data_IF_564953904244
#
_entry.id   IF_564953904244
#
_cell.length_a   1.000
_cell.length_b   1.000
_cell.length_c   1.000
_cell.angle_alpha   90.00
_cell.angle_beta   90.00
_cell.angle_gamma   90.00
#
_symmetry.space_group_name_H-M   'P 1'
#
loop_
_entity.id
_entity.type
_entity.pdbx_description
1 polymer ?
#
# COMPACT_ATOMS: atom_id res chain seq x y z
N UNK A 1 2.28 13.02 -1.88
CA UNK A 1 1.82 12.32 -2.88
C UNK A 1 2.57 11.28 -3.57
N UNK A 2 3.22 12.16 -4.75
CA UNK A 2 3.93 11.74 -6.13
C UNK A 2 4.65 10.59 -5.94
N UNK A 3 5.89 11.48 -4.72
CA UNK A 3 7.16 11.09 -4.50
C UNK A 3 7.29 9.62 -3.65
N UNK A 4 5.92 9.39 -3.06
CA UNK A 4 5.45 8.10 -2.45
C UNK A 4 5.24 6.98 -3.18
N UNK A 5 4.61 7.69 -4.34
CA UNK A 5 4.11 6.67 -5.30
C UNK A 5 5.08 6.32 -6.21
N UNK A 6 6.23 7.30 -6.80
CA UNK A 6 7.55 6.94 -6.84
C UNK A 6 8.48 5.69 -6.40
N UNK A 7 8.51 6.26 -5.25
CA UNK A 7 9.52 4.69 -4.33
C UNK A 7 8.31 3.61 -4.07
N UNK A 8 7.17 3.60 -4.63
CA UNK A 8 6.68 2.26 -4.30
C UNK A 8 6.36 2.06 -5.29
N UNK A 9 6.62 2.57 -6.77
CA UNK A 9 6.96 1.91 -8.10
C UNK A 9 8.23 1.02 -8.14
N UNK A 10 9.22 2.06 -7.86
CA UNK A 10 10.30 1.59 -7.44
C UNK A 10 10.87 0.04 -6.75
N UNK A 11 10.09 -0.13 -5.62
CA UNK A 11 10.21 -0.89 -5.00
C UNK A 11 9.33 -2.29 -5.58
N UNK A 12 8.27 -2.03 -6.54
CA UNK A 12 7.76 -3.17 -6.85
C UNK A 12 8.27 -3.75 -7.87
N UNK A 13 8.92 -2.96 -9.16
CA UNK A 13 10.09 -3.04 -9.81
C UNK A 13 10.89 -4.20 -9.29
N UNK A 14 12.09 -3.81 -8.21
CA UNK A 14 12.67 -4.14 -7.65
C UNK A 14 12.14 -5.60 -7.17
N UNK A 15 10.60 -5.73 -6.76
CA UNK A 15 10.55 -7.51 -6.23
C UNK A 15 10.33 -8.10 -7.25
N UNK A 16 10.08 -7.51 -8.68
CA UNK A 16 9.92 -8.08 -10.14
C UNK A 16 11.20 -8.40 -10.49
N UNK A 17 12.43 -7.86 -10.15
CA UNK A 17 13.56 -7.95 -10.75
C UNK A 17 14.34 -9.33 -9.72
N UNK A 18 14.31 -9.11 -8.44
CA UNK A 18 14.35 -10.26 -7.51
C UNK A 18 13.90 -11.54 -8.24
N UNK A 19 12.45 -11.42 -8.40
CA UNK A 19 11.73 -12.80 -9.22
C UNK A 19 12.24 -13.43 -10.44
N UNK A 20 12.67 -12.39 -11.26
CA UNK A 20 13.12 -12.66 -12.57
C UNK A 20 14.66 -13.31 -12.30
N UNK A 21 15.25 -12.55 -11.53
CA UNK A 21 17.02 -13.35 -11.33
C UNK A 21 16.93 -14.57 -10.39
N UNK A 22 15.81 -14.86 -9.62
CA UNK A 22 16.22 -16.46 -8.79
C UNK A 22 15.13 -17.16 -9.71
N UNK A 23 14.06 -16.75 -10.81
CA UNK A 23 13.99 -17.80 -11.69
C UNK A 23 15.17 -18.20 -12.68
N UNK A 24 16.04 -17.34 -12.90
CA UNK A 24 17.58 -17.67 -13.52
C UNK A 24 18.60 -18.59 -13.03
N UNK A 25 18.90 -18.00 -11.83
CA UNK A 25 20.10 -18.58 -10.96
C UNK A 25 19.40 -19.86 -10.10
N UNK A 26 18.41 -19.72 -9.51
CA UNK A 26 17.63 -20.72 -8.70
C UNK A 26 18.58 -21.12 -7.92
N UNK A 27 19.88 -20.15 -7.28
CA UNK A 27 20.79 -20.27 -6.18
C UNK A 27 19.96 -19.78 -4.89
N UNK A 28 19.34 -20.80 -3.65
CA UNK A 28 19.10 -20.57 -2.44
C UNK A 28 19.82 -19.81 -1.68
N UNK A 29 20.86 -19.80 -1.72
CA UNK A 29 21.39 -19.07 -0.68
C UNK A 29 22.14 -17.64 -1.17
N UNK A 30 21.85 -17.41 -2.31
CA UNK A 30 21.82 -16.07 -3.27
C UNK A 30 20.73 -14.97 -2.52
N UNK A 31 19.29 -16.49 -3.18
CA UNK A 31 18.08 -15.58 -2.80
C UNK A 31 17.92 -15.18 -1.26
N UNK A 32 18.29 -16.02 -0.52
CA UNK A 32 17.83 -15.36 0.77
C UNK A 32 18.88 -14.14 1.27
N UNK A 33 19.99 -13.96 -0.05
CA UNK A 33 20.67 -12.37 0.99
C UNK A 33 19.84 -11.51 0.14
N UNK A 34 19.23 -11.90 -0.97
CA UNK A 34 18.71 -11.03 -1.90
C UNK A 34 17.57 -10.46 -0.81
N UNK A 35 16.41 -11.53 -0.83
CA UNK A 35 15.38 -11.20 -0.09
C UNK A 35 15.55 -10.34 1.00
N UNK A 36 16.48 -10.80 1.98
CA UNK A 36 16.66 -10.26 3.14
C UNK A 36 17.39 -8.54 2.67
N UNK A 37 18.33 -8.39 1.94
CA UNK A 37 18.77 -7.14 1.55
C UNK A 37 17.51 -5.92 0.73
N UNK A 38 16.17 -6.74 0.27
CA UNK A 38 14.91 -6.22 -0.21
C UNK A 38 14.10 -5.84 1.02
N UNK A 39 14.10 -7.20 1.81
CA UNK A 39 12.87 -6.44 3.18
C UNK A 39 13.45 -5.50 4.12
N UNK A 40 15.24 -5.24 4.19
CA UNK A 40 15.59 -4.31 4.76
C UNK A 40 15.30 -2.58 4.02
N UNK A 41 14.98 -2.94 2.96
CA UNK A 41 15.33 -1.52 2.06
C UNK A 41 13.48 -1.15 1.54
N UNK A 42 12.92 -2.07 2.06
CA UNK A 42 11.10 -2.26 2.12
C UNK A 42 10.85 -1.56 3.83
N UNK A 43 11.74 -2.14 4.66
CA UNK A 43 11.57 -1.08 5.88
C UNK A 43 12.07 -0.24 5.91
N UNK A 44 13.02 0.19 5.66
CA UNK A 44 13.97 1.56 5.57
C UNK A 44 12.97 2.89 4.98
N UNK A 45 12.54 2.45 3.62
CA UNK A 45 11.16 2.84 2.68
C UNK A 45 9.89 3.82 3.77
N UNK A 46 9.72 2.11 4.38
CA UNK A 46 8.44 2.63 5.37
C UNK A 46 8.69 3.22 6.05
N UNK A 47 9.89 3.42 6.68
CA UNK A 47 10.25 4.52 8.01
C UNK A 47 10.10 5.71 7.23
N UNK A 48 11.15 5.57 6.53
CA UNK A 48 10.95 7.02 5.63
C UNK A 48 9.90 7.77 5.00
N UNK A 49 9.02 7.23 4.49
CA UNK A 49 7.70 7.12 4.16
C UNK A 49 6.62 7.34 5.44
N UNK A 50 6.53 7.18 6.50
CA UNK A 50 5.70 7.43 7.71
C UNK A 50 5.19 8.20 7.92
N UNK A 51 6.00 9.66 7.83
CA UNK A 51 5.65 10.96 8.09
C UNK A 51 4.89 11.44 6.78
N UNK A 52 4.94 11.63 5.81
CA UNK A 52 4.61 11.67 4.33
C UNK A 52 2.91 11.25 4.43
N UNK A 53 3.22 9.80 4.65
CA UNK A 53 1.81 9.31 4.91
C UNK A 53 0.40 9.57 6.15
N UNK A 54 0.77 10.13 7.01
CA UNK A 54 0.78 10.87 8.19
C UNK A 54 0.09 12.31 8.40
N UNK A 55 1.12 12.82 7.22
CA UNK A 55 0.71 14.40 7.08
C UNK A 55 -0.68 14.32 5.80
N UNK A 56 -0.32 13.40 4.84
CA UNK A 56 -1.27 13.28 4.00
C UNK A 56 -3.00 13.15 4.48
N UNK A 57 -2.66 11.65 5.67
CA UNK A 57 -3.81 11.85 6.17
C UNK A 57 -4.59 13.16 7.09
N UNK A 58 -3.65 13.49 7.54
CA UNK A 58 -4.17 14.57 8.72
C UNK A 58 -4.77 15.71 7.77
N UNK A 59 -4.29 16.16 6.44
CA UNK A 59 -4.25 17.38 5.50
C UNK A 59 -5.84 16.64 4.91
N UNK A 60 -6.00 15.74 4.53
CA UNK A 60 -7.29 15.78 4.21
C UNK A 60 -8.41 15.45 5.03
N UNK A 61 -8.36 14.98 6.46
CA UNK A 61 -9.06 15.02 7.20
C UNK A 61 -9.29 16.62 8.01
N UNK A 62 -8.30 17.41 8.28
CA UNK A 62 -8.68 18.45 8.32
C UNK A 62 -9.37 19.51 7.14
N UNK A 63 -9.03 18.95 5.88
CA UNK A 63 -9.97 19.93 4.63
C UNK A 63 -11.32 19.64 4.92
N UNK A 64 -11.49 18.21 5.34
CA UNK A 64 -13.22 17.52 5.40
C UNK A 64 -13.71 18.37 6.34
N UNK A 65 -12.90 18.22 7.51
CA UNK A 65 -13.42 18.83 9.01
C UNK A 65 -13.70 20.74 8.75
N UNK A 66 -12.92 20.71 7.62
CA UNK A 66 -12.98 22.52 7.42
C UNK A 66 -14.24 22.69 6.69
N UNK A 67 -14.58 21.45 5.78
CA UNK A 67 -15.73 21.94 4.96
C UNK A 67 -16.96 21.33 5.14
N UNK A 68 -17.29 20.17 6.41
CA UNK A 68 -18.15 20.16 7.15
C UNK A 68 -18.42 21.56 8.12
N UNK A 69 -17.63 21.98 8.98
CA UNK A 69 -17.91 23.22 9.25
C UNK A 69 -18.47 24.44 8.43
N UNK A 70 -17.91 24.44 7.35
CA UNK A 70 -17.95 25.68 6.06
C UNK A 70 -19.73 25.77 6.02
N UNK A 71 -20.11 24.04 5.34
CA UNK A 71 -21.37 24.10 5.26
C UNK A 71 -22.47 24.30 6.59
N UNK A 72 -22.40 23.69 8.32
CA UNK A 72 -22.65 24.23 9.37
C UNK A 72 -22.61 25.40 8.96
N UNK A 73 -21.54 26.32 9.08
CA UNK A 73 -21.59 27.99 9.76
C UNK A 73 -22.32 28.78 8.80
N UNK A 74 -22.25 28.84 7.21
CA UNK A 74 -22.25 29.33 6.36
C UNK A 74 -22.95 28.85 5.05
N UNK A 75 -24.28 29.36 4.35
CA UNK A 75 -25.11 29.48 3.51
C UNK A 75 -24.32 29.62 1.87
N UNK A 76 -23.00 29.31 2.36
CA UNK A 76 -21.92 29.68 1.01
C UNK A 76 -22.18 28.34 -0.05
N UNK A 77 -22.00 28.73 -1.12
CA UNK A 77 -23.12 27.89 -2.34
C UNK A 77 -21.98 26.48 -2.23
N UNK A 78 -22.75 25.63 -1.99
CA UNK A 78 -22.50 24.47 -1.60
C UNK A 78 -21.90 23.31 -2.37
N UNK A 79 -21.39 23.44 -3.76
CA UNK A 79 -21.22 23.01 -4.67
C UNK A 79 -19.89 22.91 -4.80
N UNK A 80 -18.92 24.14 -4.76
CA UNK A 80 -17.33 24.16 -5.47
C UNK A 80 -17.02 23.97 -4.31
N UNK A 81 -17.02 23.75 -2.89
CA UNK A 81 -16.38 23.50 -1.95
C UNK A 81 -16.10 21.67 -2.18
N UNK A 82 -16.80 20.67 -2.51
CA UNK A 82 -16.97 19.66 -2.85
C UNK A 82 -15.39 18.77 -3.61
N UNK A 83 -15.73 19.66 -4.72
CA UNK A 83 -15.19 19.49 -5.88
C UNK A 83 -13.74 20.26 -5.81
N UNK A 84 -13.01 20.85 -4.93
CA UNK A 84 -11.49 21.49 -4.20
C UNK A 84 -11.18 19.88 -3.58
N UNK A 85 -11.86 19.06 -2.99
CA UNK A 85 -10.54 17.91 -2.22
C UNK A 85 -10.82 16.91 -2.97
N UNK A 86 -11.36 16.52 -3.70
CA UNK A 86 -11.57 15.21 -4.64
C UNK A 86 -10.00 14.83 -5.16
N UNK A 87 -9.28 15.63 -5.56
CA UNK A 87 -7.93 15.80 -6.24
C UNK A 87 -7.31 15.12 -4.90
N UNK A 88 -7.40 15.92 -3.82
CA UNK A 88 -6.68 15.17 -2.35
C UNK A 88 -6.84 14.02 -1.73
N UNK A 89 -8.03 13.65 -1.77
CA UNK A 89 -8.94 12.62 -1.34
C UNK A 89 -8.62 11.64 -2.40
N UNK A 90 -8.25 11.58 -3.54
CA UNK A 90 -8.19 10.93 -4.59
C UNK A 90 -6.89 10.27 -4.64
N UNK A 91 -5.94 11.19 -4.47
CA UNK A 91 -4.30 11.09 -4.85
C UNK A 91 -4.16 10.29 -3.08
N UNK A 92 -4.64 10.44 -1.95
CA UNK A 92 -4.42 9.84 -0.56
C UNK A 92 -4.88 8.01 -0.95
N UNK A 93 -6.15 7.98 -1.70
CA UNK A 93 -6.63 6.90 -1.98
C UNK A 93 -5.50 5.73 -2.85
N UNK A 94 -5.09 6.79 -3.85
CA UNK A 94 -3.92 6.21 -4.84
C UNK A 94 -2.59 5.80 -4.50
N UNK A 95 -2.07 6.48 -3.29
CA UNK A 95 -0.76 6.10 -2.19
C UNK A 95 -1.11 5.31 -1.57
N UNK A 96 -2.04 4.79 -0.66
CA UNK A 96 -2.51 3.38 0.11
C UNK A 96 -2.43 2.30 -0.58
N UNK A 97 -3.55 2.72 -2.05
CA UNK A 97 -3.53 1.51 -2.71
C UNK A 97 -2.05 1.25 -3.28
N UNK A 98 -1.36 1.89 -3.51
CA UNK A 98 0.03 1.63 -4.32
C UNK A 98 1.16 1.03 -3.37
N UNK A 99 1.14 1.55 -2.12
CA UNK A 99 1.60 1.30 -1.11
C UNK A 99 1.50 -0.36 -0.97
N UNK A 100 -0.10 -0.71 -0.80
CA UNK A 100 -0.96 -2.13 -0.13
C UNK A 100 -0.60 -2.62 -1.69
N UNK A 101 -0.14 -2.45 -2.97
CA UNK A 101 -0.02 -3.13 -3.48
C UNK A 101 1.43 -4.42 -3.54
N UNK A 102 2.61 -3.26 -2.92
CA UNK A 102 3.95 -3.57 -2.84
C UNK A 102 3.66 -5.05 -1.68
N UNK A 103 2.82 -4.56 -0.56
CA UNK A 103 2.63 -6.46 0.55
C UNK A 103 2.06 -7.46 -0.25
N UNK A 104 0.96 -6.84 -0.67
CA UNK A 104 0.18 -7.68 -1.80
C UNK A 104 1.46 -8.82 -2.92
N UNK A 105 2.55 -7.96 -3.27
CA UNK A 105 2.95 -8.43 -4.29
C UNK A 105 4.41 -9.52 -3.63
N UNK A 106 4.57 -9.04 -2.71
CA UNK A 106 5.45 -9.72 -1.22
C UNK A 106 4.84 -10.91 -0.93
N UNK A 107 3.67 -10.69 -0.53
CA UNK A 107 2.85 -11.88 -0.38
C UNK A 107 2.89 -13.35 -1.49
N UNK A 108 2.80 -12.84 -2.43
CA UNK A 108 2.76 -13.96 -4.00
C UNK A 108 4.04 -14.49 -3.76
N UNK A 109 5.08 -13.95 -3.73
CA UNK A 109 6.81 -14.20 -4.04
C UNK A 109 6.97 -15.59 -3.18
N UNK A 110 6.26 -16.50 -2.11
CA UNK A 110 6.69 -17.52 -2.04
C UNK A 110 6.28 -18.50 -2.92
N UNK A 111 4.58 -18.20 -3.33
CA UNK A 111 3.79 -19.33 -4.15
C UNK A 111 4.32 -19.14 -5.52
N UNK A 112 5.26 -18.14 -5.83
CA UNK A 112 6.10 -18.24 -7.12
C UNK A 112 7.11 -18.64 -7.04
N UNK A 113 7.73 -18.89 -6.19
CA UNK A 113 8.98 -19.86 -5.94
C UNK A 113 9.08 -21.66 -5.74
N UNK A 114 8.12 -21.16 -5.33
CA UNK A 114 6.77 -22.69 -4.98
C UNK A 114 7.13 -23.27 -6.27
N UNK A 115 5.88 -22.58 -7.32
CA UNK A 115 6.02 -23.12 -8.54
C UNK A 115 6.66 -23.20 -9.55
N UNK A 116 8.10 -22.66 -9.47
CA UNK A 116 9.00 -22.81 -10.52
C UNK A 116 9.54 -24.04 -10.98
N UNK A 117 8.97 -25.25 -10.04
CA UNK A 117 9.57 -26.27 -9.74
C UNK A 117 8.72 -27.52 -11.28
N UNK A 118 8.63 -27.36 -11.88
CA UNK A 118 8.14 -27.74 -12.87
C UNK A 118 8.79 -29.32 -13.45
N UNK A 119 10.07 -29.28 -13.37
CA UNK A 119 11.01 -30.70 -13.62
C UNK A 119 11.57 -31.28 -12.69
N UNK A 120 11.53 -31.45 -11.56
CA UNK A 120 11.93 -32.07 -10.61
C UNK A 120 10.92 -32.60 -9.65
N UNK A 121 10.95 -34.27 -10.18
CA UNK A 121 10.79 -35.45 -9.28
C UNK A 121 10.47 -35.40 -7.72
N UNK A 122 11.84 -34.62 -7.10
CA UNK A 122 11.93 -34.42 -5.61
C UNK A 122 11.14 -33.30 -4.90
N UNK A 123 10.98 -33.35 -3.89
CA UNK A 123 10.89 -32.51 -2.95
C UNK A 123 12.25 -31.76 -2.74
N UNK A 124 12.40 -30.53 -3.00
CA UNK A 124 13.56 -29.52 -2.82
C UNK A 124 13.68 -28.51 -1.93
N UNK A 125 14.10 -29.40 -0.69
CA UNK A 125 14.36 -29.22 0.79
C UNK A 125 14.79 -27.25 1.01
N UNK A 126 15.64 -26.83 0.32
CA UNK A 126 16.43 -25.69 0.31
C UNK A 126 15.24 -25.09 -0.21
N UNK A 127 14.47 -25.33 -1.24
CA UNK A 127 13.62 -24.20 -2.05
C UNK A 127 12.46 -23.77 -0.84
N UNK A 128 11.66 -25.11 -0.16
CA UNK A 128 11.24 -24.96 0.64
C UNK A 128 11.82 -24.34 1.86
N UNK A 129 12.67 -24.04 2.43
CA UNK A 129 13.16 -23.54 3.55
C UNK A 129 12.85 -21.69 3.15
N UNK A 130 13.94 -21.44 1.60
CA UNK A 130 13.76 -20.71 1.03
C UNK A 130 11.99 -19.88 0.89
N UNK A 131 10.90 -20.81 0.92
CA UNK A 131 9.33 -20.74 0.51
C UNK A 131 9.25 -20.08 2.04
N UNK A 132 9.64 -20.67 2.89
CA UNK A 132 9.31 -20.23 4.69
C UNK A 132 10.03 -18.97 5.01
N UNK A 133 11.25 -19.11 4.96
CA UNK A 133 12.43 -17.62 5.19
C UNK A 133 11.48 -16.67 4.62
N UNK A 134 11.15 -16.26 3.32
CA UNK A 134 10.20 -15.95 2.59
C UNK A 134 9.45 -14.85 3.59
N UNK A 135 7.97 -16.11 3.43
CA UNK A 135 6.96 -16.32 4.23
C UNK A 135 7.30 -15.93 5.41
N UNK A 136 7.82 -16.04 6.61
CA UNK A 136 7.86 -16.06 7.66
C UNK A 136 9.01 -14.44 7.87
N UNK A 137 9.12 -13.94 7.56
CA UNK A 137 10.27 -12.38 7.18
C UNK A 137 9.11 -11.46 7.18
N UNK A 138 7.80 -11.92 6.62
CA UNK A 138 6.84 -10.63 6.51
C UNK A 138 6.83 -9.62 6.45
N UNK A 139 7.93 -9.50 5.33
CA UNK A 139 8.02 -8.27 3.81
C UNK A 139 6.84 -7.26 3.55
N UNK A 140 7.11 -6.23 3.43
CA UNK A 140 5.73 -5.85 3.22
C UNK A 140 5.99 -4.17 3.40
N UNK A 141 4.95 -3.01 2.79
CA UNK A 141 5.14 -1.80 3.57
C UNK A 141 4.09 -1.78 4.67
N UNK A 142 5.15 -0.98 5.62
CA UNK A 142 4.53 -0.60 6.67
C UNK A 142 4.56 0.71 7.31
N UNK A 143 3.35 1.31 7.77
CA UNK A 143 2.90 2.75 8.07
C UNK A 143 3.03 2.21 9.92
N UNK A 144 4.09 2.79 10.52
CA UNK A 144 4.27 2.49 11.90
C UNK A 144 4.59 0.90 11.88
N UNK A 145 4.03 0.58 12.56
CA UNK A 145 3.68 -1.26 13.02
C UNK A 145 2.84 -1.82 12.36
N UNK A 146 2.01 -0.91 11.41
CA UNK A 146 0.89 -1.88 10.68
C UNK A 146 1.45 -2.16 9.59
N UNK A 147 1.48 -3.22 8.80
CA UNK A 147 1.52 -4.16 7.37
C UNK A 147 0.27 -3.33 6.88
N UNK A 148 0.20 -2.69 5.67
CA UNK A 148 -0.43 -2.05 5.11
C UNK A 148 -0.83 -3.08 3.66
N UNK A 149 -2.05 -3.63 3.66
CA UNK A 149 -2.41 -4.35 2.87
C UNK A 149 -3.94 -4.14 1.89
N UNK A 150 -4.03 -4.82 1.04
CA UNK A 150 -4.91 -4.15 -0.01
C UNK A 150 -6.50 -4.16 0.55
N UNK A 151 -6.77 -5.09 1.70
CA UNK A 151 -7.79 -5.36 2.68
C UNK A 151 -7.91 -4.42 3.31
N UNK A 152 -7.40 -3.87 3.71
CA UNK A 152 -7.18 -2.78 4.93
C UNK A 152 -7.44 -1.36 4.14
N UNK A 153 -6.95 -1.10 3.16
CA UNK A 153 -6.91 -0.11 1.88
C UNK A 153 -8.07 -0.20 1.22
N UNK A 154 -8.50 -0.89 1.44
CA UNK A 154 -10.24 -1.17 0.68
C UNK A 154 -11.11 -0.85 1.75
N UNK A 155 -10.80 -1.05 3.21
CA UNK A 155 -11.93 -0.73 4.65
C UNK A 155 -11.83 0.72 4.41
N UNK A 156 -10.65 1.14 4.40
CA UNK A 156 -10.53 2.70 4.52
C UNK A 156 -10.98 3.38 3.69
N UNK A 157 -11.64 3.01 2.05
CA UNK A 157 -11.76 3.62 0.99
C UNK A 157 -12.97 3.73 1.46
N UNK A 158 -13.68 2.02 1.72
CA UNK A 158 -15.23 2.15 2.11
C UNK A 158 -15.89 2.95 3.38
N UNK A 159 -15.04 3.01 4.33
CA UNK A 159 -15.52 4.13 5.64
C UNK A 159 -15.48 5.60 4.86
N UNK A 160 -14.24 6.20 4.45
CA UNK A 160 -14.14 7.14 4.13
C UNK A 160 -15.67 7.74 2.63
N UNK A 161 -15.41 6.99 2.23
CA UNK A 161 -16.92 6.96 1.13
C UNK A 161 -18.33 6.89 1.37
N UNK A 162 -18.26 6.13 2.63
CA UNK A 162 -19.58 6.28 3.54
C UNK A 162 -19.99 7.78 4.30
N UNK A 163 -18.76 7.86 4.86
CA UNK A 163 -18.42 9.36 5.47
C UNK A 163 -19.47 10.35 4.58
N UNK A 164 -18.45 10.46 3.58
CA UNK A 164 -18.47 11.31 2.55
C UNK A 164 -20.04 11.41 2.07
N UNK A 165 -20.26 10.76 1.11
CA UNK A 165 -22.13 10.44 0.91
C UNK A 165 -23.20 10.71 2.02
N UNK A 166 -22.76 10.25 3.17
CA UNK A 166 -23.54 10.64 4.67
C UNK A 166 -23.92 12.28 5.00
N UNK A 167 -22.42 12.97 4.77
CA UNK A 167 -22.39 14.32 4.36
C UNK A 167 -22.85 14.96 3.67
N UNK A 168 -22.56 14.49 2.38
CA UNK A 168 -23.40 14.87 0.98
C UNK A 168 -24.83 15.41 0.97
N UNK A 169 -25.66 13.92 1.57
CA UNK A 169 -27.15 13.30 2.18
C UNK A 169 -27.48 14.14 3.09
N UNK A 170 -27.07 14.73 3.84
CA UNK A 170 -27.20 15.60 5.18
C UNK A 170 -27.15 17.05 4.44
N UNK A 171 -26.46 17.54 3.29
CA UNK A 171 -26.79 19.08 2.80
C UNK A 171 -27.66 18.88 1.83
N UNK A 172 -27.98 17.95 0.67
CA UNK A 172 -29.13 17.87 -0.01
C UNK A 172 -30.31 18.09 0.76
N UNK A 173 -30.48 17.06 1.98
CA UNK A 173 -31.56 17.29 2.66
C UNK A 173 -32.05 18.88 3.47
N UNK A 174 -30.65 19.50 3.70
CA UNK A 174 -31.27 20.84 4.67
C UNK A 174 -31.12 22.27 3.16
N UNK A 175 -30.52 21.48 1.74
CA UNK A 175 -31.05 22.37 0.72
C UNK A 175 -32.35 22.36 0.06
#
# INVERSE_FOLDING_TARGET
>A
AFSIMHICCAINILIDAYCMHFRNDQNIGKGVNEWNMLQALLRKASRALKWGFLLLQASALAMLLFDVSGVLLSSVSENWVLFSDMPLILSIGLVIFKAAEVTEKCSRVPSLINSLSVNNKDIDTERHYLVEYVTYSAAGFYVGEVRLTAAMALKLTYISGVAALGVLTKITATA
#
